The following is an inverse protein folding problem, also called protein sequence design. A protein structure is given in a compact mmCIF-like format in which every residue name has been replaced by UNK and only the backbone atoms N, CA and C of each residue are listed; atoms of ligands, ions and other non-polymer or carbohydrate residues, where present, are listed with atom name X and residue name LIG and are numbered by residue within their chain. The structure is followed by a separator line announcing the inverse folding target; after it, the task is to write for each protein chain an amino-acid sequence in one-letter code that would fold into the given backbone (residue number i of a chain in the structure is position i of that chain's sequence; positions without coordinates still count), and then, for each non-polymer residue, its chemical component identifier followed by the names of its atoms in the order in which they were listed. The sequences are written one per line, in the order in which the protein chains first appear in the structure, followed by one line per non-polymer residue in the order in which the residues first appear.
data_IF_232248542221
#
_entry.id   IF_232248542221
#
_cell.length_a   1.000
_cell.length_b   1.000
_cell.length_c   1.000
_cell.angle_alpha   90.00
_cell.angle_beta   90.00
_cell.angle_gamma   90.00
#
_symmetry.space_group_name_H-M   'P 1'
#
loop_
_entity.id
_entity.type
_entity.pdbx_description
1 polymer ?
#
# COMPACT_ATOMS: atom_id res chain seq x y z
N UNK A 1 25.12 91.43 -18.36
CA UNK A 1 24.05 91.49 -17.51
C UNK A 1 23.35 90.76 -17.29
N UNK A 2 23.14 89.72 -15.66
CA UNK A 2 22.48 89.22 -15.13
C UNK A 2 22.68 87.63 -15.64
N UNK A 3 23.04 87.01 -14.77
CA UNK A 3 22.89 86.88 -13.40
C UNK A 3 22.25 85.00 -13.28
N UNK A 4 23.57 84.73 -12.38
CA UNK A 4 23.26 83.30 -11.48
C UNK A 4 22.23 82.42 -11.45
N UNK A 5 21.81 80.96 -11.21
CA UNK A 5 21.37 80.83 -10.64
C UNK A 5 21.86 79.24 -10.51
N UNK A 6 21.65 78.73 -9.20
CA UNK A 6 22.46 77.15 -8.63
C UNK A 6 21.66 76.37 -9.05
N UNK A 7 22.16 75.39 -9.81
CA UNK A 7 21.29 74.09 -9.18
C UNK A 7 21.88 73.33 -8.73
N UNK A 8 20.81 72.96 -7.17
CA UNK A 8 21.03 71.90 -6.27
C UNK A 8 20.67 70.74 -6.47
N UNK A 9 21.97 69.95 -6.27
CA UNK A 9 21.93 68.41 -6.61
C UNK A 9 21.48 67.53 -5.69
N UNK A 10 20.46 67.41 -6.39
CA UNK A 10 19.26 65.93 -4.95
C UNK A 10 20.01 65.34 -5.12
N UNK A 11 20.73 64.45 -4.16
CA UNK A 11 21.28 63.23 -4.02
C UNK A 11 19.89 62.36 -3.65
N UNK A 12 20.45 61.66 -4.14
CA UNK A 12 19.03 60.38 -3.74
C UNK A 12 19.36 59.23 -2.72
N UNK A 13 18.72 59.22 -1.24
CA UNK A 13 19.21 58.63 -0.05
C UNK A 13 18.96 57.02 -0.77
N UNK A 14 19.72 56.21 -1.17
CA UNK A 14 19.70 54.96 -1.30
C UNK A 14 19.06 54.16 0.35
N UNK A 15 17.85 53.61 0.64
CA UNK A 15 17.75 52.65 1.16
C UNK A 15 18.25 51.76 1.12
N UNK A 16 19.30 51.23 2.22
CA UNK A 16 19.92 49.93 2.02
C UNK A 16 18.90 48.99 2.64
N UNK A 17 17.84 48.36 2.34
CA UNK A 17 16.70 47.87 3.34
C UNK A 17 18.09 46.37 3.82
N UNK A 18 18.34 46.09 4.42
CA UNK A 18 18.75 44.92 4.81
C UNK A 18 17.93 43.83 5.67
N UNK A 19 17.18 42.71 4.83
CA UNK A 19 16.45 41.87 4.75
C UNK A 19 17.14 40.26 5.55
N UNK A 20 17.06 40.74 6.87
CA UNK A 20 17.70 39.96 7.89
C UNK A 20 16.39 38.55 7.62
N UNK A 21 17.29 37.36 6.61
CA UNK A 21 16.79 36.15 6.57
C UNK A 21 16.49 35.41 7.91
N UNK A 22 15.70 35.40 8.62
CA UNK A 22 15.67 34.25 9.65
C UNK A 22 15.58 33.05 9.40
N UNK A 23 16.39 32.11 9.16
CA UNK A 23 16.58 30.53 8.86
C UNK A 23 15.60 30.04 10.21
N UNK A 24 14.16 29.90 10.07
CA UNK A 24 13.46 28.85 11.21
C UNK A 24 14.43 27.99 10.98
N UNK A 25 15.12 26.72 11.78
CA UNK A 25 15.34 25.34 11.91
C UNK A 25 14.49 24.37 12.58
N UNK A 26 13.56 24.38 12.02
CA UNK A 26 12.39 23.36 12.90
C UNK A 26 13.00 21.92 12.81
N UNK A 27 13.19 21.48 14.33
CA UNK A 27 13.93 20.36 14.01
C UNK A 27 12.85 19.34 14.04
N UNK A 28 13.45 18.29 12.84
CA UNK A 28 12.82 17.15 12.48
C UNK A 28 12.53 16.43 13.66
N UNK A 29 12.07 16.12 14.64
CA UNK A 29 11.81 15.62 15.99
C UNK A 29 11.58 14.11 14.79
N UNK A 30 13.37 13.22 15.03
CA UNK A 30 13.34 11.88 13.91
C UNK A 30 12.40 10.70 16.03
N UNK A 31 10.91 10.63 15.21
CA UNK A 31 10.22 9.50 15.86
C UNK A 31 10.68 8.09 15.70
N UNK A 32 11.79 7.79 16.82
CA UNK A 32 11.92 6.93 16.94
C UNK A 32 11.19 5.54 16.75
N UNK A 33 11.50 4.29 15.89
CA UNK A 33 10.41 3.77 15.58
C UNK A 33 10.63 2.72 17.01
N UNK A 34 9.50 2.83 17.61
CA UNK A 34 9.58 2.24 19.30
C UNK A 34 9.68 0.62 18.55
N UNK A 35 10.89 -0.19 19.02
CA UNK A 35 11.25 -1.77 18.40
C UNK A 35 10.23 -2.48 19.26
N UNK A 36 9.22 -2.96 18.76
CA UNK A 36 8.35 -4.37 18.77
C UNK A 36 9.19 -5.07 19.70
N UNK A 37 8.39 -5.67 20.25
CA UNK A 37 8.91 -7.16 20.97
C UNK A 37 9.02 -8.12 19.83
N UNK A 38 10.18 -8.78 19.82
CA UNK A 38 10.07 -10.45 19.57
C UNK A 38 8.63 -11.30 19.85
N UNK A 39 8.02 -11.35 18.16
CA UNK A 39 6.80 -12.45 18.25
C UNK A 39 7.25 -13.34 17.48
N UNK A 40 7.21 -14.74 18.00
CA UNK A 40 6.87 -16.14 17.12
C UNK A 40 5.59 -16.46 16.94
N UNK A 41 5.20 -17.11 15.67
CA UNK A 41 3.82 -17.02 15.29
C UNK A 41 3.56 -18.55 14.62
N UNK A 42 3.93 -19.85 15.68
CA UNK A 42 4.00 -21.25 15.37
C UNK A 42 2.71 -21.35 13.98
N UNK A 43 2.91 -21.92 13.02
CA UNK A 43 1.84 -22.23 12.09
C UNK A 43 0.34 -23.12 12.53
N UNK A 44 0.69 -23.57 13.55
CA UNK A 44 -0.35 -24.56 14.09
C UNK A 44 -1.73 -23.79 14.73
N UNK A 45 -1.11 -22.53 15.41
CA UNK A 45 -1.29 -21.96 16.60
C UNK A 45 -1.82 -20.20 15.75
N UNK A 46 -2.22 -20.02 15.38
CA UNK A 46 -2.65 -18.73 14.45
C UNK A 46 -4.36 -18.48 14.65
N UNK A 47 -4.46 -17.43 14.67
CA UNK A 47 -5.69 -17.35 15.21
C UNK A 47 -6.49 -16.91 13.82
N UNK A 48 -7.14 -17.54 13.20
CA UNK A 48 -7.94 -17.01 12.00
C UNK A 48 -9.23 -16.04 12.10
N UNK A 49 -9.09 -15.18 11.64
CA UNK A 49 -10.27 -14.50 11.59
C UNK A 49 -10.98 -14.56 9.81
N UNK A 50 -12.35 -14.24 10.27
CA UNK A 50 -12.86 -13.79 8.71
C UNK A 50 -12.06 -12.54 8.27
N UNK A 51 -11.63 -12.77 6.84
CA UNK A 51 -11.05 -11.97 5.83
C UNK A 51 -11.64 -10.46 6.23
N UNK A 52 -11.04 -9.22 4.98
CA UNK A 52 -11.16 -8.36 5.06
C UNK A 52 -12.72 -8.07 4.27
N UNK A 53 -13.39 -7.15 4.38
CA UNK A 53 -14.61 -6.98 3.59
C UNK A 53 -14.06 -6.96 2.32
N UNK A 54 -13.18 -6.38 1.78
CA UNK A 54 -13.09 -6.19 0.60
C UNK A 54 -12.41 -7.15 -0.52
N UNK A 55 -12.69 -8.45 0.10
CA UNK A 55 -12.53 -10.24 -0.32
C UNK A 55 -13.74 -10.42 -0.12
N UNK A 56 -13.98 -11.45 -0.93
CA UNK A 56 -15.40 -12.33 -1.17
C UNK A 56 -15.25 -13.10 0.33
N UNK A 57 -16.32 -13.31 0.29
CA UNK A 57 -16.58 -14.43 1.55
C UNK A 57 -16.22 -16.04 1.58
N UNK A 58 -15.78 -16.01 2.80
CA UNK A 58 -14.90 -17.76 2.50
C UNK A 58 -13.34 -17.34 3.00
N UNK A 59 -12.78 -16.43 2.40
CA UNK A 59 -11.06 -15.89 3.26
C UNK A 59 -11.89 -16.03 4.52
N UNK A 60 -10.44 -16.17 5.08
CA UNK A 60 -9.64 -16.28 6.26
C UNK A 60 -8.56 -15.54 6.42
N UNK A 61 -8.58 -14.73 7.73
CA UNK A 61 -7.10 -13.79 7.62
C UNK A 61 -6.38 -13.97 8.97
N UNK A 62 -5.12 -14.35 9.07
CA UNK A 62 -4.43 -14.04 10.17
C UNK A 62 -3.48 -12.81 10.18
N UNK A 63 -3.65 -11.90 11.18
CA UNK A 63 -1.94 -10.71 11.03
C UNK A 63 -1.09 -11.52 12.01
N UNK A 64 -0.44 -11.73 11.58
CA UNK A 64 1.36 -11.95 11.74
C UNK A 64 2.39 -10.56 12.71
N UNK A 65 2.06 -9.59 11.85
CA UNK A 65 2.57 -8.38 11.97
C UNK A 65 2.28 -7.33 11.90
N UNK A 66 2.02 -5.88 12.66
CA UNK A 66 1.72 -4.42 12.47
C UNK A 66 -0.03 -4.82 11.69
N UNK A 67 -0.45 -3.54 11.13
CA UNK A 67 -1.82 -3.39 11.13
C UNK A 67 -1.58 -3.03 9.61
N UNK A 68 -2.87 -4.14 8.67
CA UNK A 68 -2.68 -3.65 7.35
C UNK A 68 -3.42 -2.58 7.29
N UNK A 69 -3.80 -1.96 7.87
CA UNK A 69 -5.08 -0.89 7.75
C UNK A 69 -4.31 0.59 8.09
N UNK A 70 -3.06 0.36 8.00
CA UNK A 70 -2.28 1.55 8.64
C UNK A 70 -1.31 1.64 8.00
N UNK A 71 -0.47 2.96 7.98
CA UNK A 71 1.08 3.22 7.27
C UNK A 71 1.63 2.65 8.49
N UNK A 72 2.36 1.72 7.58
CA UNK A 72 3.62 0.99 8.51
C UNK A 72 3.97 -0.45 7.15
N UNK A 73 4.58 -1.22 7.98
CA UNK A 73 4.70 -2.80 7.42
C UNK A 73 4.00 -3.47 7.67
N UNK A 74 3.49 -4.32 7.22
CA UNK A 74 2.56 -5.58 7.52
C UNK A 74 2.75 -6.55 7.14
N UNK A 75 2.38 -7.99 8.09
CA UNK A 75 2.53 -8.79 7.11
C UNK A 75 1.24 -9.96 7.85
N UNK A 76 0.57 -10.67 7.04
CA UNK A 76 -0.65 -11.25 7.24
C UNK A 76 -0.64 -12.38 6.56
N UNK A 77 -1.19 -13.35 6.51
CA UNK A 77 -1.78 -14.31 6.05
C UNK A 77 -3.44 -14.59 5.22
N UNK A 78 -3.46 -15.02 4.40
CA UNK A 78 -4.96 -15.26 3.84
C UNK A 78 -5.17 -16.72 3.70
N UNK A 79 -6.36 -17.18 3.90
CA UNK A 79 -6.87 -18.43 3.48
C UNK A 79 -8.02 -18.50 2.65
N UNK A 80 -7.49 -19.37 1.63
CA UNK A 80 -8.88 -19.43 0.91
C UNK A 80 -8.86 -20.42 0.38
N UNK A 81 -10.63 -20.55 0.73
CA UNK A 81 -11.19 -22.20 0.07
C UNK A 81 -10.79 -22.49 -1.37
N UNK A 82 -11.05 -24.07 -1.53
CA UNK A 82 -10.97 -24.35 -2.82
C UNK A 82 -11.75 -23.83 -3.97
N UNK A 83 -11.34 -22.96 -4.88
CA UNK A 83 -12.00 -23.02 -6.01
C UNK A 83 -12.24 -20.95 -5.62
N UNK A 84 -11.90 -20.82 -4.85
CA UNK A 84 -11.93 -18.96 -4.27
C UNK A 84 -11.66 -18.25 -5.40
N UNK A 85 -12.32 -17.19 -5.79
CA UNK A 85 -11.68 -15.91 -6.62
C UNK A 85 -11.60 -14.91 -6.34
N UNK A 86 -10.39 -14.05 -6.38
CA UNK A 86 -10.51 -12.91 -6.79
C UNK A 86 -10.62 -12.06 -7.78
N UNK A 87 -11.70 -11.54 -8.22
CA UNK A 87 -11.35 -10.53 -9.72
C UNK A 87 -10.78 -9.80 -9.89
N UNK A 88 -10.37 -9.31 -11.10
CA UNK A 88 -9.31 -8.33 -11.59
C UNK A 88 -9.73 -6.69 -10.73
N UNK A 89 -8.58 -6.79 -10.03
CA UNK A 89 -8.25 -5.66 -9.13
C UNK A 89 -6.90 -5.32 -9.42
N UNK A 90 -6.53 -4.10 -8.22
CA UNK A 90 -5.03 -3.54 -7.75
C UNK A 90 -5.32 -2.63 -6.40
N UNK A 91 -3.92 -3.04 -5.99
CA UNK A 91 -3.16 -2.27 -5.02
C UNK A 91 -2.74 -0.65 -4.92
N UNK A 92 -2.85 -0.15 -3.63
CA UNK A 92 -2.09 1.27 -3.49
C UNK A 92 -0.99 1.54 -3.47
N UNK A 93 -0.44 -0.20 -2.93
CA UNK A 93 1.39 -0.20 -2.67
C UNK A 93 1.48 -1.48 -3.36
N UNK A 94 2.71 -1.80 -2.91
CA UNK A 94 3.56 -2.73 -3.70
C UNK A 94 3.26 -4.27 -3.14
N UNK A 95 2.24 -5.13 -3.24
CA UNK A 95 2.32 -6.41 -2.78
C UNK A 95 2.76 -7.27 -2.87
N UNK A 96 3.59 -8.34 -1.83
CA UNK A 96 4.41 -9.55 -1.86
C UNK A 96 3.49 -10.49 -1.41
N UNK A 97 3.83 -11.68 -1.97
CA UNK A 97 2.84 -13.04 -1.87
C UNK A 97 3.91 -14.03 -1.88
N UNK A 98 3.91 -15.04 -0.91
CA UNK A 98 4.44 -16.62 -0.85
C UNK A 98 3.19 -17.39 -0.61
N UNK A 99 3.17 -18.15 -1.15
CA UNK A 99 2.02 -19.34 -1.15
C UNK A 99 2.76 -20.61 -0.34
N UNK A 100 2.04 -20.52 0.78
CA UNK A 100 2.55 -21.46 1.86
C UNK A 100 2.10 -22.71 1.61
N UNK A 101 0.40 -22.97 1.08
CA UNK A 101 -0.18 -23.66 0.89
C UNK A 101 -1.06 -24.26 -0.64
N UNK A 102 -0.94 -25.32 -1.30
CA UNK A 102 -2.14 -25.15 -2.23
C UNK A 102 -1.27 -24.63 -3.18
N UNK A 103 -2.07 -24.03 -4.18
CA UNK A 103 -1.85 -23.45 -5.38
C UNK A 103 -2.17 -22.24 -5.26
N UNK A 104 -2.20 -21.59 -5.57
CA UNK A 104 -2.44 -19.82 -6.31
C UNK A 104 -2.29 -19.68 -7.91
N UNK A 105 -3.56 -19.51 -8.32
CA UNK A 105 -3.60 -19.26 -10.19
C UNK A 105 -3.70 -17.67 -10.28
N UNK A 106 -2.39 -17.14 -10.67
CA UNK A 106 -2.15 -15.78 -10.89
C UNK A 106 -2.38 -15.66 -12.12
N UNK A 107 -3.61 -14.23 -12.60
CA UNK A 107 -3.33 -14.01 -14.01
C UNK A 107 -3.38 -12.35 -13.84
N UNK A 108 -3.21 -11.53 -15.37
CA UNK A 108 -2.39 -10.29 -15.03
C UNK A 108 -3.73 -9.90 -15.85
N UNK A 109 -3.82 -8.16 -15.80
CA UNK A 109 -4.70 -7.53 -16.64
C UNK A 109 -6.82 -7.20 -16.06
N UNK A 110 -7.36 -6.95 -16.85
CA UNK A 110 -8.26 -6.53 -16.58
C UNK A 110 -9.94 -7.60 -16.77
N UNK A 111 -9.48 -8.44 -17.22
CA UNK A 111 -10.54 -9.83 -17.28
C UNK A 111 -9.92 -11.06 -16.46
N UNK A 112 -11.07 -11.59 -15.77
CA UNK A 112 -10.49 -13.05 -15.39
C UNK A 112 -10.93 -14.07 -16.51
N UNK A 113 -9.76 -14.55 -16.50
CA UNK A 113 -9.64 -15.26 -17.35
C UNK A 113 -8.91 -16.47 -16.75
N UNK A 114 -9.46 -17.82 -16.54
CA UNK A 114 -8.55 -18.98 -15.43
C UNK A 114 -7.69 -19.62 -16.52
N UNK A 115 -7.50 -20.03 -18.00
CA UNK A 115 -6.50 -19.86 -18.88
C UNK A 115 -5.33 -18.95 -19.04
N UNK A 116 -5.46 -18.22 -18.91
CA UNK A 116 -4.30 -16.73 -18.77
C UNK A 116 -3.69 -16.87 -17.57
N UNK A 117 -3.67 -18.03 -16.60
CA UNK A 117 -3.50 -17.99 -15.32
C UNK A 117 -1.72 -18.92 -15.38
N UNK A 118 -0.83 -18.41 -14.63
CA UNK A 118 0.39 -19.04 -14.03
C UNK A 118 -0.05 -19.49 -12.79
N UNK A 119 0.26 -21.02 -12.59
CA UNK A 119 -0.07 -21.57 -11.04
C UNK A 119 1.04 -21.16 -10.17
N UNK A 120 1.04 -20.75 -8.78
CA UNK A 120 2.43 -20.80 -8.43
C UNK A 120 1.85 -21.66 -6.82
N UNK A 121 2.60 -22.51 -7.27
CA UNK A 121 2.48 -23.77 -6.09
C UNK A 121 3.21 -23.19 -4.99
N UNK A 122 3.39 -24.21 -3.40
CA UNK A 122 3.73 -24.21 -2.63
C UNK A 122 5.04 -23.40 -2.62
N UNK A 123 5.28 -22.55 -1.96
CA UNK A 123 7.13 -22.21 -2.11
C UNK A 123 7.14 -20.95 -3.05
N UNK A 124 6.63 -20.89 -4.25
CA UNK A 124 6.41 -20.19 -4.99
C UNK A 124 6.23 -18.50 -4.69
N UNK A 125 7.07 -17.67 -4.69
CA UNK A 125 7.01 -16.64 -4.44
C UNK A 125 6.66 -15.12 -5.68
N UNK A 126 5.88 -14.21 -5.80
CA UNK A 126 5.78 -13.00 -6.47
C UNK A 126 5.30 -11.57 -5.72
N UNK A 127 5.80 -10.77 -6.72
CA UNK A 127 5.46 -9.16 -6.17
C UNK A 127 5.03 -8.36 -7.23
N UNK A 128 3.90 -7.56 -7.16
CA UNK A 128 3.47 -6.54 -8.30
C UNK A 128 3.27 -5.31 -7.75
N UNK A 129 3.99 -4.37 -8.32
CA UNK A 129 4.11 -3.19 -8.36
C UNK A 129 2.56 -2.27 -7.80
N UNK A 130 2.62 -1.35 -7.23
CA UNK A 130 1.47 -0.70 -7.24
C UNK A 130 0.57 0.05 -8.28
N UNK A 131 -0.71 -0.46 -8.57
CA UNK A 131 -1.27 -0.22 -9.56
C UNK A 131 -1.31 -1.43 -10.58
N UNK A 132 -0.88 -2.42 -9.93
CA UNK A 132 -0.40 -3.88 -11.56
C UNK A 132 -1.97 -4.42 -11.07
N UNK A 133 -2.98 -4.65 -12.54
CA UNK A 133 -3.99 -4.98 -12.37
C UNK A 133 -3.56 -6.57 -12.60
N UNK A 134 -4.28 -7.49 -11.64
CA UNK A 134 -4.71 -8.54 -11.23
C UNK A 134 -5.40 -9.29 -11.16
N UNK A 135 -5.73 -11.05 -10.91
CA UNK A 135 -7.09 -11.40 -10.84
C UNK A 135 -6.03 -12.98 -9.79
N UNK A 136 -7.05 -13.51 -9.18
CA UNK A 136 -6.18 -14.62 -8.62
C UNK A 136 -7.32 -15.75 -8.26
N UNK A 137 -7.28 -17.05 -8.53
CA UNK A 137 -8.14 -18.23 -8.07
C UNK A 137 -7.23 -19.08 -7.39
N UNK A 138 -8.17 -19.99 -5.93
CA UNK A 138 -7.39 -20.90 -5.47
C UNK A 138 -7.87 -22.28 -5.97
N UNK A 139 -6.83 -23.47 -6.03
CA UNK A 139 -7.35 -24.62 -6.50
C UNK A 139 -6.40 -25.77 -5.33
N UNK A 140 -7.74 -25.93 -4.77
CA UNK A 140 -7.65 -26.42 -3.39
C UNK A 140 -7.83 -25.23 -2.01
N UNK A 141 -7.41 -26.19 -1.03
CA UNK A 141 -7.00 -24.92 0.13
C UNK A 141 -6.01 -24.53 0.09
N UNK A 142 -5.94 -22.91 -0.07
CA UNK A 142 -4.46 -22.21 -0.69
C UNK A 142 -4.66 -20.92 1.10
N UNK A 143 -3.18 -20.99 1.24
CA UNK A 143 -2.73 -19.82 2.16
C UNK A 143 -1.31 -19.21 1.57
N UNK A 144 -1.58 -18.01 1.50
CA UNK A 144 -0.72 -17.41 1.25
C UNK A 144 -0.19 -16.09 2.49
N UNK A 145 0.89 -15.88 2.17
CA UNK A 145 1.77 -14.75 3.08
C UNK A 145 2.03 -13.88 2.27
N UNK A 146 1.04 -12.39 2.60
CA UNK A 146 1.55 -11.41 2.32
C UNK A 146 2.29 -10.28 3.12
N UNK A 147 2.94 -9.48 2.50
CA UNK A 147 3.99 -8.40 3.37
C UNK A 147 3.99 -7.35 2.47
N UNK A 148 4.19 -6.17 3.39
CA UNK A 148 4.31 -4.86 2.56
C UNK A 148 4.32 -3.49 3.52
N UNK A 149 4.10 -2.89 2.81
CA UNK A 149 3.71 -1.71 3.01
C UNK A 149 2.10 -1.63 3.93
N UNK A 150 1.66 -1.09 4.56
CA UNK A 150 -0.26 -0.38 4.72
C UNK A 150 -0.30 0.69 4.11
N UNK A 151 -1.32 1.60 4.21
CA UNK A 151 -2.42 0.66 4.23
C UNK A 151 -2.53 -0.29 3.01
N UNK A 152 -3.10 -1.66 3.14
CA UNK A 152 -3.27 -2.40 1.91
C UNK A 152 -5.07 -2.43 1.68
N UNK A 153 -5.61 -1.96 0.40
CA UNK A 153 -6.03 -2.06 -0.30
C UNK A 153 -6.39 -2.44 -1.30
N UNK A 154 -7.78 -2.89 -1.47
CA UNK A 154 -8.29 -4.13 -2.71
C UNK A 154 -8.98 -2.55 -3.48
N UNK A 155 -8.67 -2.48 -4.73
CA UNK A 155 -9.51 -1.47 -5.56
C UNK A 155 -9.71 -2.39 -7.13
N UNK A 156 -11.09 -2.99 -7.35
CA UNK A 156 -11.71 -3.73 -8.43
C UNK A 156 -11.98 -2.77 -9.64
N UNK A 157 -11.12 -3.36 -10.65
CA UNK A 157 -11.47 -2.97 -11.73
C UNK A 157 -12.42 -2.93 -12.33
N UNK A 158 -13.57 -3.80 -11.72
CA UNK A 158 -15.19 -3.85 -12.44
C UNK A 158 -15.85 -3.40 -10.79
N UNK A 159 -16.64 -2.39 -10.70
CA UNK A 159 -17.30 -2.33 -9.60
C UNK A 159 -18.33 -3.18 -8.64
N UNK A 160 -18.89 -3.71 -9.75
CA UNK A 160 -19.97 -4.94 -9.70
C UNK A 160 -19.29 -6.46 -8.70
N UNK A 161 -18.08 -6.10 -8.58
CA UNK A 161 -17.27 -7.44 -8.62
C UNK A 161 -16.62 -7.11 -7.45
N UNK A 162 -16.81 -6.14 -6.58
CA UNK A 162 -16.82 -5.43 -5.24
C UNK A 162 -17.49 -6.19 -4.44
N UNK A 163 -17.16 -7.26 -3.32
CA UNK A 163 -17.75 -7.38 -2.40
C UNK A 163 -18.59 -6.44 -1.13
N UNK A 164 -18.51 -5.45 -1.19
CA UNK A 164 -18.94 -3.79 -0.73
C UNK A 164 -19.63 -3.38 -0.97
N UNK A 165 -20.05 -3.93 -1.92
CA UNK A 165 -21.44 -3.32 -2.85
C UNK A 165 -22.16 -3.74 -3.29
N UNK A 166 -22.18 -5.54 -3.15
CA UNK A 166 -23.08 -6.72 -2.94
C UNK A 166 -24.34 -6.42 -1.93
N UNK A 167 -25.40 -5.80 -2.53
CA UNK A 167 -26.96 -5.43 -1.54
C UNK A 167 -27.00 -6.97 -1.18
N UNK A 168 -27.29 -7.29 0.31
CA UNK A 168 -27.35 -8.11 0.47
C UNK A 168 -29.21 -9.21 -0.13
#
# INVERSE_FOLDING_TARGET
MCAGSACEEITPMRHRYVFSLLLFTIPIAAAGQAKSPMALFPGIELEWKDGPPALPKGAKMAILEGDPTQPGVFTMRLRFPDGFQVFPHWHTQTEHATVIKGTLHLGMGERFERSSTTALVTGSFGYWPAGTKHFAWAEGETILQLHGQGPWTITYVNAADDPRTARP
#
